data_IF_327219712823
#
_entry.id   IF_327219712823
#
_cell.length_a   1.000
_cell.length_b   1.000
_cell.length_c   1.000
_cell.angle_alpha   90.00
_cell.angle_beta   90.00
_cell.angle_gamma   90.00
#
_symmetry.space_group_name_H-M   'P 1'
#
loop_
_entity.id
_entity.type
_entity.pdbx_description
1 polymer ?
#
# COMPACT_ATOMS: atom_id res chain seq x y z
N UNK A 1 21.69 18.25 -1.57
CA UNK A 1 20.41 18.81 -0.71
C UNK A 1 18.95 17.78 -0.67
N UNK A 2 18.55 18.28 -1.72
CA UNK A 2 17.17 17.45 -1.94
C UNK A 2 17.25 16.24 -2.18
N UNK A 3 18.39 15.28 -2.62
CA UNK A 3 18.77 13.98 -2.77
C UNK A 3 18.57 13.44 -0.97
N UNK A 4 19.46 14.05 -0.79
CA UNK A 4 19.37 14.07 1.10
C UNK A 4 17.92 13.91 1.86
N UNK A 5 17.21 14.81 1.98
CA UNK A 5 15.59 15.06 2.00
C UNK A 5 14.47 13.87 1.53
N UNK A 6 14.63 13.51 0.78
CA UNK A 6 13.97 12.66 -0.10
C UNK A 6 14.41 10.68 1.00
N UNK A 7 15.32 11.20 0.41
CA UNK A 7 16.24 9.55 1.88
C UNK A 7 15.49 9.98 2.96
N UNK A 8 15.35 10.49 3.50
CA UNK A 8 15.15 10.93 5.27
C UNK A 8 13.77 10.95 4.82
N UNK A 9 12.76 11.20 4.34
CA UNK A 9 11.31 11.39 3.89
C UNK A 9 11.08 9.54 3.79
N UNK A 10 11.61 9.00 2.33
CA UNK A 10 11.57 7.31 2.86
C UNK A 10 11.49 6.94 3.89
N UNK A 11 12.73 7.25 4.38
CA UNK A 11 13.17 6.80 5.70
C UNK A 11 11.91 6.23 6.88
N UNK A 12 11.47 7.59 7.11
CA UNK A 12 10.21 7.82 7.71
C UNK A 12 9.28 7.56 7.54
N UNK A 13 8.70 7.35 6.01
CA UNK A 13 7.77 6.50 5.53
C UNK A 13 8.12 4.98 5.55
N UNK A 14 8.91 4.42 5.67
CA UNK A 14 8.96 2.55 6.24
C UNK A 14 8.65 2.87 7.55
N UNK A 15 9.25 3.45 8.55
CA UNK A 15 9.00 3.66 9.72
C UNK A 15 6.92 3.63 10.17
N UNK A 16 6.76 4.68 9.44
CA UNK A 16 5.08 4.53 9.45
C UNK A 16 4.05 3.46 8.56
N UNK A 17 5.21 2.73 7.93
CA UNK A 17 4.59 1.47 7.33
C UNK A 17 4.74 0.30 7.84
N UNK A 18 6.12 0.62 9.23
CA UNK A 18 6.20 -0.18 10.83
C UNK A 18 5.12 0.08 11.65
N UNK A 19 5.13 1.10 11.64
CA UNK A 19 3.70 1.80 12.58
C UNK A 19 2.31 0.94 12.31
N UNK A 20 1.97 1.19 11.33
CA UNK A 20 0.71 0.82 10.60
C UNK A 20 0.42 -0.95 10.26
N UNK A 21 1.79 -1.85 10.31
CA UNK A 21 1.68 -3.43 10.27
C UNK A 21 1.65 -3.58 11.91
N UNK A 22 2.21 -2.57 12.80
CA UNK A 22 2.16 -3.29 14.33
C UNK A 22 1.10 -2.63 15.18
N UNK A 23 0.44 -1.42 14.65
CA UNK A 23 -0.89 -1.28 15.53
C UNK A 23 -2.18 -2.22 14.89
N UNK A 24 -2.36 -2.49 13.31
CA UNK A 24 -2.91 -3.47 12.94
C UNK A 24 -3.27 -4.55 13.20
N UNK A 25 -1.80 -5.16 13.19
CA UNK A 25 -1.65 -6.16 13.43
C UNK A 25 -1.65 -7.00 11.92
N UNK A 26 -0.85 -6.27 10.24
CA UNK A 26 -1.66 -6.76 9.12
C UNK A 26 -0.95 -8.21 8.92
N UNK A 27 -1.82 -8.97 8.18
CA UNK A 27 -1.20 -10.53 7.49
C UNK A 27 -0.98 -9.94 6.05
N UNK A 28 -0.23 -11.32 5.35
CA UNK A 28 0.45 -10.73 4.20
C UNK A 28 -0.28 -12.01 3.86
N UNK A 29 -0.99 -12.33 1.99
CA UNK A 29 -0.74 -11.06 1.32
C UNK A 29 -1.93 -9.44 1.78
N UNK A 30 -1.59 -8.71 1.78
CA UNK A 30 -2.06 -7.29 2.65
C UNK A 30 -3.05 -7.72 2.04
N UNK A 31 -4.85 -7.32 2.50
CA UNK A 31 -5.41 -6.88 2.31
C UNK A 31 -5.91 -5.49 2.22
N UNK A 32 -6.07 -4.67 1.22
CA UNK A 32 -6.18 -3.17 1.00
C UNK A 32 -7.72 -2.83 1.28
N UNK A 33 -8.55 -3.71 1.21
CA UNK A 33 -9.95 -3.37 1.10
C UNK A 33 -10.28 -3.70 2.56
N UNK A 34 -9.84 -4.55 3.24
CA UNK A 34 -9.87 -4.62 4.88
C UNK A 34 -9.01 -3.58 5.76
N UNK A 35 -7.65 -2.75 5.11
CA UNK A 35 -6.85 -1.61 5.09
C UNK A 35 -7.81 -0.53 5.51
N UNK A 36 -8.73 -0.30 4.29
CA UNK A 36 -9.46 1.19 4.36
C UNK A 36 -10.23 0.94 5.31
N UNK A 37 -11.47 -0.18 5.66
CA UNK A 37 -12.20 -0.36 6.61
C UNK A 37 -11.90 0.32 8.32
N UNK A 38 -10.31 -0.23 8.25
CA UNK A 38 -9.75 -0.27 9.89
C UNK A 38 -9.08 1.14 9.74
N UNK A 39 -9.01 1.52 8.65
CA UNK A 39 -8.57 3.39 8.57
C UNK A 39 -10.13 4.22 8.69
N UNK A 40 -11.20 3.42 8.83
CA UNK A 40 -12.54 3.92 9.08
C UNK A 40 -12.88 4.34 7.74
N UNK A 41 -12.05 4.26 6.38
CA UNK A 41 -12.58 4.71 4.98
C UNK A 41 -13.83 3.73 4.89
N UNK A 42 -14.84 4.67 4.10
CA UNK A 42 -15.88 4.03 3.04
C UNK A 42 -15.43 3.99 1.96
N UNK A 43 -15.41 2.19 1.58
CA UNK A 43 -14.66 1.64 0.05
C UNK A 43 -15.73 1.32 -0.67
N UNK A 44 -15.66 2.13 -1.91
CA UNK A 44 -16.31 2.17 -3.00
C UNK A 44 -16.03 1.78 -4.35
N UNK A 45 -15.98 0.58 -4.05
CA UNK A 45 -15.83 -0.09 -6.15
C UNK A 45 -17.00 -0.17 -6.97
N UNK A 46 -16.74 1.30 -8.04
CA UNK A 46 -17.49 0.95 -9.14
C UNK A 46 -17.22 -0.04 -10.19
N UNK A 47 -18.47 -0.80 -10.20
CA UNK A 47 -18.45 -1.65 -11.37
C UNK A 47 -18.24 -1.29 -12.25
N UNK A 48 -18.52 -0.25 -13.14
CA UNK A 48 -18.65 1.03 -14.21
C UNK A 48 -17.20 1.99 -14.14
N UNK A 49 -17.09 2.95 -15.34
CA UNK A 49 -16.75 4.17 -14.87
C UNK A 49 -16.53 4.72 -13.44
N UNK A 50 -15.65 4.96 -13.07
CA UNK A 50 -15.56 6.38 -11.83
C UNK A 50 -16.66 7.03 -12.22
N UNK A 51 -17.34 8.35 -10.97
CA UNK A 51 -18.11 9.59 -10.95
C UNK A 51 -17.27 10.56 -12.13
N UNK A 52 -18.18 11.41 -12.77
CA UNK A 52 -17.09 12.67 -13.79
C UNK A 52 -16.23 13.22 -13.02
N UNK A 53 -16.09 13.27 -11.61
CA UNK A 53 -15.38 14.21 -10.94
C UNK A 53 -13.77 13.55 -11.67
N UNK A 54 -14.02 11.92 -11.35
CA UNK A 54 -12.74 11.48 -11.88
C UNK A 54 -11.98 12.33 -12.62
N UNK A 55 -12.74 12.86 -13.78
CA UNK A 55 -11.94 13.40 -14.76
C UNK A 55 -11.21 14.76 -14.50
N UNK A 56 -12.11 15.32 -13.73
CA UNK A 56 -11.46 16.54 -13.14
C UNK A 56 -9.93 16.46 -12.58
N UNK A 57 -10.34 15.28 -11.59
CA UNK A 57 -8.80 15.16 -10.91
C UNK A 57 -7.84 14.43 -11.62
N UNK A 58 -8.02 14.04 -12.90
CA UNK A 58 -7.50 13.21 -13.71
C UNK A 58 -6.89 12.21 -13.51
N UNK A 59 -7.60 11.15 -12.86
CA UNK A 59 -7.34 9.50 -12.86
C UNK A 59 -8.53 8.70 -13.62
N UNK A 60 -8.00 7.57 -13.22
CA UNK A 60 -8.77 6.15 -13.77
C UNK A 60 -8.93 5.20 -13.04
N UNK A 61 -8.22 5.44 -12.45
CA UNK A 61 -7.81 4.12 -11.05
C UNK A 61 -8.65 4.22 -10.39
N UNK A 62 -8.34 5.26 -8.98
CA UNK A 62 -9.08 5.96 -8.02
C UNK A 62 -8.98 6.73 -7.20
N UNK A 63 -10.23 7.61 -6.49
CA UNK A 63 -9.12 8.82 -5.22
C UNK A 63 -10.20 8.90 -4.10
N UNK A 64 -9.51 9.72 -2.87
CA UNK A 64 -10.27 9.44 -2.02
C UNK A 64 -10.91 10.85 -2.10
N UNK A 65 -12.16 10.80 -1.49
CA UNK A 65 -12.96 11.99 -0.69
C UNK A 65 -12.70 11.96 0.74
N UNK A 66 -12.50 13.34 1.58
CA UNK A 66 -12.44 14.08 2.59
C UNK A 66 -13.76 14.16 3.17
N UNK A 67 -14.11 13.69 3.74
CA UNK A 67 -16.13 14.43 4.21
C UNK A 67 -16.27 14.63 5.43
N UNK A 68 -16.08 15.97 5.85
CA UNK A 68 -16.45 16.81 6.93
C UNK A 68 -17.57 16.11 7.59
N UNK A 69 -17.59 15.24 8.83
CA UNK A 69 -19.35 15.69 9.40
C UNK A 69 -18.96 16.08 11.12
N UNK A 70 -20.12 16.02 11.94
CA UNK A 70 -20.31 16.68 12.98
C UNK A 70 -19.09 15.92 14.28
N UNK A 71 -18.69 14.97 13.80
CA UNK A 71 -17.68 13.75 14.49
C UNK A 71 -16.45 13.61 14.08
N UNK A 72 -15.93 14.46 12.98
CA UNK A 72 -14.48 14.84 12.47
C UNK A 72 -14.87 14.34 11.43
N UNK A 73 -13.65 14.32 10.81
CA UNK A 73 -13.55 14.20 8.99
C UNK A 73 -13.59 12.66 8.95
N UNK A 74 -13.88 11.85 8.01
CA UNK A 74 -14.21 10.74 7.85
C UNK A 74 -13.79 10.43 5.99
N UNK A 75 -13.50 9.46 5.47
CA UNK A 75 -12.90 9.51 4.40
C UNK A 75 -13.72 8.48 3.67
N UNK A 76 -13.71 8.64 2.34
CA UNK A 76 -14.36 7.73 1.51
C UNK A 76 -13.30 7.50 -0.14
N UNK A 77 -13.15 6.28 -0.27
CA UNK A 77 -11.87 5.97 -0.84
C UNK A 77 -13.13 5.06 -2.11
N UNK A 78 -12.88 5.96 -3.45
CA UNK A 78 -13.37 5.51 -4.78
C UNK A 78 -12.22 4.39 -5.97
N UNK A 79 -12.96 2.78 -6.44
CA UNK A 79 -11.68 3.21 -6.88
C UNK A 79 -12.72 2.06 -8.25
N UNK A 80 -11.77 2.07 -9.28
CA UNK A 80 -12.39 1.74 -10.42
C UNK A 80 -12.27 -0.07 -10.78
N UNK A 81 -13.62 -0.36 -10.56
CA UNK A 81 -13.83 -1.72 -10.76
C UNK A 81 -13.63 -2.91 -12.08
N UNK A 82 -13.27 -1.75 -13.31
CA UNK A 82 -13.13 -1.95 -14.68
C UNK A 82 -11.64 -2.42 -14.45
N UNK A 83 -10.96 -2.18 -13.74
CA UNK A 83 -9.11 -2.70 -13.34
C UNK A 83 -9.29 -3.81 -12.98
N UNK A 84 -7.95 -4.18 -13.29
CA UNK A 84 -7.43 -6.17 -13.13
C UNK A 84 -7.27 -5.54 -11.15
N UNK A 85 -7.85 -6.85 -10.70
CA UNK A 85 -7.82 -6.45 -9.03
C UNK A 85 -6.57 -6.31 -8.66
N UNK A 86 -5.27 -7.06 -9.09
CA UNK A 86 -4.05 -6.65 -8.66
C UNK A 86 -3.55 -4.98 -8.98
N UNK A 87 -4.35 -4.27 -9.80
CA UNK A 87 -4.44 -2.67 -9.83
C UNK A 87 -5.27 -1.97 -8.95
N UNK A 88 -6.40 -2.44 -8.51
CA UNK A 88 -7.26 -2.31 -7.68
C UNK A 88 -6.80 -2.13 -6.61
N UNK A 89 -6.16 -3.30 -5.84
CA UNK A 89 -5.32 -3.26 -4.46
C UNK A 89 -4.22 -2.35 -4.60
N UNK A 90 -3.31 -2.33 -5.49
CA UNK A 90 -2.61 -1.62 -5.30
C UNK A 90 -3.16 0.32 -5.32
N UNK A 91 -3.81 0.38 -6.28
CA UNK A 91 -4.95 1.75 -6.17
C UNK A 91 -5.35 2.20 -4.80
N UNK A 92 -6.21 1.05 -3.41
CA UNK A 92 -6.48 1.42 -2.41
C UNK A 92 -5.56 1.34 -1.31
N UNK A 93 -4.56 0.55 -1.66
CA UNK A 93 -3.29 0.84 -1.08
C UNK A 93 -2.75 1.90 -1.01
N UNK A 94 -2.39 2.60 -2.34
CA UNK A 94 -2.14 3.94 -2.49
C UNK A 94 -3.39 5.65 -1.74
N UNK A 95 -4.55 5.19 -1.80
CA UNK A 95 -5.32 5.68 -1.17
C UNK A 95 -5.50 5.73 0.52
N UNK A 96 -5.08 4.60 0.52
CA UNK A 96 -4.99 4.02 2.24
C UNK A 96 -3.63 5.36 2.56
N UNK A 97 -2.52 4.82 1.89
CA UNK A 97 -1.67 5.60 1.90
C UNK A 97 -1.72 7.51 2.06
N UNK A 98 -2.44 8.10 1.53
CA UNK A 98 -2.44 9.32 1.55
C UNK A 98 -3.64 9.87 2.86
N UNK A 99 -4.25 8.83 3.26
CA UNK A 99 -5.06 9.12 5.11
C UNK A 99 -4.16 8.92 5.44
N UNK A 100 -3.02 7.53 6.07
CA UNK A 100 -2.37 7.48 6.90
C UNK A 100 -1.15 8.53 6.90
N UNK A 101 -0.66 8.91 5.47
CA UNK A 101 0.27 10.43 6.05
C UNK A 101 -0.29 11.84 6.10
N UNK A 102 -1.65 11.49 6.20
CA UNK A 102 -2.33 12.96 6.17
C UNK A 102 -2.18 14.05 5.27
N UNK A 103 -1.86 13.08 3.84
CA UNK A 103 -2.36 14.13 2.45
C UNK A 103 -3.28 14.87 2.69
N UNK A 104 -4.45 14.09 2.99
CA UNK A 104 -5.93 14.87 2.69
C UNK A 104 -6.65 15.89 3.98
N UNK A 105 -6.32 16.09 4.98
CA UNK A 105 -6.62 17.10 5.72
C UNK A 105 -5.80 18.31 5.72
N UNK A 106 -7.25 19.42 6.06
CA UNK A 106 -6.76 20.82 5.98
C UNK A 106 -5.59 21.33 6.83
N UNK A 107 -4.80 22.28 5.78
CA UNK A 107 -3.79 22.63 6.84
C UNK A 107 -2.33 21.92 6.91
N UNK A 108 -2.04 20.67 6.10
CA UNK A 108 -1.35 19.69 5.83
C UNK A 108 -0.94 20.06 4.10
N UNK A 109 0.06 21.14 4.12
CA UNK A 109 0.37 21.32 2.82
C UNK A 109 1.65 20.24 2.43
N UNK A 110 1.35 19.71 1.94
CA UNK A 110 2.20 18.75 0.96
C UNK A 110 2.45 18.98 -0.54
N UNK A 111 3.32 19.69 -1.16
CA UNK A 111 3.23 19.11 -2.87
C UNK A 111 2.33 18.29 -3.03
N UNK A 112 1.51 18.44 -4.14
CA UNK A 112 0.97 17.39 -5.20
C UNK A 112 1.67 16.44 -5.55
N UNK A 113 2.98 16.75 -6.36
CA UNK A 113 3.74 15.42 -7.00
C UNK A 113 4.55 14.92 -6.12
N UNK A 114 4.99 15.77 -5.04
CA UNK A 114 6.05 14.61 -4.00
C UNK A 114 4.71 14.05 -3.07
N UNK A 115 3.45 14.34 -2.83
CA UNK A 115 2.33 13.37 -1.95
C UNK A 115 2.23 12.52 -2.70
N UNK A 116 2.20 12.24 -4.39
CA UNK A 116 1.61 10.96 -4.89
C UNK A 116 3.26 9.84 -4.96
N UNK A 117 4.18 10.84 -4.81
CA UNK A 117 5.34 10.29 -5.15
C UNK A 117 5.68 9.44 -3.48
N UNK A 118 5.13 10.09 -2.36
CA UNK A 118 5.31 9.18 -1.08
C UNK A 118 4.00 8.21 -1.39
N UNK A 119 2.80 8.19 -1.74
CA UNK A 119 1.66 8.22 -1.35
C UNK A 119 1.93 6.30 -2.60
N UNK A 120 3.07 6.30 -3.33
CA UNK A 120 3.15 5.27 -4.31
C UNK A 120 4.30 4.60 -3.29
N UNK A 121 5.10 5.56 -3.05
CA UNK A 121 6.60 4.44 -2.13
C UNK A 121 5.73 3.55 -0.87
N UNK A 122 4.76 4.61 -0.39
CA UNK A 122 4.19 4.17 0.85
C UNK A 122 3.29 2.84 0.70
N UNK A 123 2.37 2.88 -0.80
CA UNK A 123 1.91 1.21 -0.81
C UNK A 123 2.78 0.27 -1.51
N UNK A 124 3.89 1.18 -2.23
CA UNK A 124 4.92 -0.06 -2.62
C UNK A 124 5.18 -0.81 -1.62
N UNK A 125 5.63 -0.46 -0.62
CA UNK A 125 7.02 -0.65 0.47
C UNK A 125 6.08 -1.66 1.45
N UNK A 126 4.41 -0.89 1.78
CA UNK A 126 3.50 -1.82 2.13
C UNK A 126 3.25 -3.18 2.09
N UNK A 127 2.82 -3.06 0.71
CA UNK A 127 2.21 -4.42 0.35
C UNK A 127 3.74 -5.53 -0.15
N UNK A 128 4.87 -4.70 -0.20
CA UNK A 128 5.64 -5.87 -0.27
C UNK A 128 7.09 -5.21 0.46
N UNK A 129 7.24 -5.36 2.11
CA UNK A 129 8.38 -4.82 2.26
C UNK A 129 9.78 -5.31 2.53
N UNK A 130 10.80 -4.86 2.19
CA UNK A 130 12.27 -5.13 1.43
C UNK A 130 12.80 -6.53 2.17
N UNK A 131 12.15 -6.40 3.71
CA UNK A 131 13.01 -7.28 4.76
C UNK A 131 11.84 -8.81 4.64
N UNK A 132 10.53 -8.40 4.20
CA UNK A 132 9.44 -9.60 4.23
C UNK A 132 10.23 -10.70 2.65
N UNK A 133 10.61 -9.74 1.32
CA UNK A 133 10.85 -10.25 0.13
C UNK A 133 12.45 -10.84 0.46
N UNK A 134 12.49 -10.19 1.16
CA UNK A 134 14.37 -11.19 1.99
C UNK A 134 14.37 -12.16 2.55
N UNK A 135 13.02 -12.57 3.65
CA UNK A 135 12.83 -13.71 4.65
C UNK A 135 12.58 -14.60 4.13
N UNK A 136 11.06 -14.48 3.32
CA UNK A 136 10.37 -15.38 3.05
C UNK A 136 10.41 -16.10 1.74
N UNK A 137 11.02 -15.53 1.03
CA UNK A 137 11.18 -15.76 -0.28
C UNK A 137 12.38 -16.62 -0.26
N UNK A 138 12.44 -17.84 -0.46
CA UNK A 138 13.71 -18.69 -0.70
C UNK A 138 14.55 -18.54 -2.12
N UNK A 139 14.27 -17.53 -2.96
CA UNK A 139 14.80 -17.06 -4.11
C UNK A 139 13.76 -15.57 -4.49
N UNK A 140 14.78 -14.63 -4.53
CA UNK A 140 13.99 -13.32 -4.51
C UNK A 140 13.67 -13.11 -6.55
N UNK A 141 12.82 -13.25 -7.15
CA UNK A 141 12.57 -13.29 -8.35
C UNK A 141 11.42 -13.09 -8.86
N UNK A 142 11.04 -11.98 -9.56
CA UNK A 142 9.85 -10.70 -9.70
C UNK A 142 8.59 -12.09 -9.78
N UNK A 143 8.28 -12.86 -10.34
CA UNK A 143 7.43 -13.78 -9.89
C UNK A 143 6.94 -14.49 -9.10
N UNK A 144 7.94 -14.54 -8.02
CA UNK A 144 7.52 -15.10 -6.84
C UNK A 144 7.13 -14.29 -5.80
N UNK A 145 7.67 -12.29 -6.07
CA UNK A 145 7.33 -11.51 -5.03
C UNK A 145 5.92 -11.26 -5.97
N UNK A 146 5.46 -11.38 -6.67
CA UNK A 146 3.93 -11.04 -7.36
C UNK A 146 3.36 -11.94 -7.12
N UNK A 147 3.61 -13.24 -6.71
CA UNK A 147 2.93 -14.54 -5.95
C UNK A 147 2.69 -14.43 -5.02
N UNK A 148 4.10 -14.15 -3.85
CA UNK A 148 3.87 -14.18 -2.41
C UNK A 148 2.91 -12.88 -1.94
N UNK A 149 3.34 -11.82 -2.79
CA UNK A 149 2.67 -10.46 -1.86
C UNK A 149 1.34 -9.89 -2.43
N UNK A 150 0.97 -11.04 -3.70
CA UNK A 150 -0.32 -10.61 -4.33
C UNK A 150 0.08 -9.39 -5.30
N UNK A 151 0.85 -8.94 -6.03
CA UNK A 151 0.93 -7.90 -6.48
C UNK A 151 1.06 -8.00 -7.68
N UNK A 152 0.39 -7.38 -8.94
CA UNK A 152 0.77 -7.04 -10.22
C UNK A 152 2.09 -7.41 -11.05
N UNK A 153 2.49 -8.17 -11.45
CA UNK A 153 4.01 -8.45 -12.13
C UNK A 153 4.81 -7.27 -12.16
N UNK A 154 3.89 -6.17 -13.10
CA UNK A 154 5.01 -4.76 -12.87
C UNK A 154 5.72 -4.02 -11.56
N UNK A 155 4.60 -4.50 -10.67
CA UNK A 155 4.74 -4.16 -9.64
C UNK A 155 5.73 -4.75 -8.82
N UNK A 156 6.08 -6.03 -9.11
CA UNK A 156 6.47 -6.92 -8.65
C UNK A 156 8.15 -6.74 -8.85
N UNK A 157 8.16 -6.03 -10.53
CA UNK A 157 9.11 -5.42 -11.03
C UNK A 157 9.94 -4.48 -10.60
N UNK A 158 9.19 -3.34 -10.12
CA UNK A 158 9.44 -2.45 -9.19
C UNK A 158 10.11 -2.75 -7.85
N UNK A 159 9.18 -3.42 -6.99
CA UNK A 159 9.78 -4.33 -5.88
C UNK A 159 11.28 -4.47 -5.76
N UNK A 160 11.34 -5.83 -7.01
CA UNK A 160 12.90 -6.42 -7.02
C UNK A 160 13.72 -5.37 -7.57
N UNK A 161 13.61 -4.30 -7.83
CA UNK A 161 14.36 -3.10 -8.46
C UNK A 161 14.84 -2.45 -6.65
N UNK A 162 13.87 -2.54 -5.90
CA UNK A 162 14.19 -1.59 -5.00
C UNK A 162 14.82 -3.00 -4.17
N UNK A 163 14.13 -3.72 -4.09
CA UNK A 163 14.63 -4.83 -2.69
C UNK A 163 16.37 -5.09 -3.11
N UNK A 164 16.94 -5.19 -4.49
CA UNK A 164 18.47 -5.51 -4.76
C UNK A 164 19.33 -4.42 -4.29
N UNK A 165 18.71 -2.91 -4.76
CA UNK A 165 19.26 -1.67 -3.77
C UNK A 165 19.34 -1.48 -2.50
N UNK A 166 18.29 -1.92 -1.65
CA UNK A 166 18.47 -2.57 -0.18
C UNK A 166 20.04 -3.53 0.00
N UNK A 167 19.68 -4.38 -0.48
CA UNK A 167 20.21 -5.69 -0.44
C UNK A 167 21.83 -4.97 -0.44
N UNK A 168 21.66 -4.32 -1.49
CA UNK A 168 23.20 -4.00 -2.35
C UNK A 168 24.05 -3.25 -1.49
N UNK A 169 22.88 -2.08 -0.39
CA UNK A 169 23.50 -1.26 0.44
C UNK A 169 24.01 -2.23 2.02
N UNK A 170 23.57 -3.11 2.38
CA UNK A 170 23.94 -4.37 3.45
C UNK A 170 22.66 -4.71 3.88
N UNK A 171 23.06 -6.05 4.70
CA UNK A 171 21.87 -6.73 5.21
C UNK A 171 20.59 -5.87 6.36
N UNK A 172 19.45 -6.13 5.96
CA UNK A 172 18.01 -5.87 6.18
C UNK A 172 17.76 -5.97 7.66
N UNK A 173 18.35 -5.08 8.28
CA UNK A 173 18.57 -5.47 10.33
C UNK A 173 18.72 -4.28 10.46
N UNK A 174 17.84 -3.10 10.02
CA UNK A 174 17.46 -1.81 10.63
C UNK A 174 16.17 -1.89 11.86
N UNK A 175 16.44 -1.20 12.27
CA UNK A 175 14.89 -0.98 13.37
C UNK A 175 14.07 -1.25 13.07
N UNK A 176 13.62 -0.82 11.97
CA UNK A 176 12.00 -0.91 11.07
C UNK A 176 12.17 -2.32 10.28
N UNK A 177 13.03 -2.76 9.65
CA UNK A 177 13.14 -3.67 9.59
C UNK A 177 12.99 -5.36 10.49
N UNK A 178 13.70 -5.04 11.46
CA UNK A 178 12.84 -5.70 12.51
C UNK A 178 12.06 -5.65 13.10
N UNK A 179 11.12 -4.20 13.69
CA UNK A 179 9.86 -4.32 13.49
C UNK A 179 8.64 -4.84 12.56
N UNK A 180 8.98 -4.97 11.51
CA UNK A 180 8.53 -5.39 10.25
C UNK A 180 8.01 -6.84 10.56
N UNK A 181 9.56 -7.78 10.63
CA UNK A 181 9.93 -9.08 10.69
C UNK A 181 9.04 -9.79 12.19
N UNK A 182 9.01 -8.94 12.92
CA UNK A 182 8.27 -9.43 14.25
C UNK A 182 6.33 -9.34 14.39
N UNK A 183 6.24 -8.69 13.44
CA UNK A 183 4.94 -8.47 13.48
C UNK A 183 3.97 -8.73 12.37
N UNK A 184 4.63 -8.73 11.16
CA UNK A 184 3.81 -9.03 10.16
C UNK A 184 3.40 -10.61 9.96
N UNK A 185 2.64 -10.80 9.34
CA UNK A 185 1.95 -12.05 10.28
C UNK A 185 1.55 -12.82 8.87
N UNK A 186 2.11 -13.84 8.31
CA UNK A 186 2.22 -14.80 6.68
C UNK A 186 0.99 -15.67 6.73
N UNK A 187 0.08 -15.37 6.17
CA UNK A 187 -1.37 -15.92 5.84
C UNK A 187 -0.54 -18.00 5.38
N UNK A 188 -1.22 -19.09 5.86
CA UNK A 188 -0.45 -20.12 5.24
C UNK A 188 -2.03 -20.75 4.44
N UNK A 189 -1.12 -21.12 3.71
CA UNK A 189 -1.44 -21.56 1.77
C UNK A 189 -2.53 -22.42 2.04
N UNK A 190 -3.33 -23.05 3.46
CA UNK A 190 -4.93 -23.68 3.47
C UNK A 190 -5.71 -22.46 3.53
N UNK A 191 -5.63 -20.99 4.11
CA UNK A 191 -6.16 -19.97 4.11
C UNK A 191 -6.33 -19.47 2.99
N UNK A 192 -5.21 -19.02 1.78
CA UNK A 192 -5.44 -18.59 0.73
C UNK A 192 -6.34 -19.53 -0.05
N UNK A 193 -6.19 -20.54 0.15
CA UNK A 193 -7.53 -21.50 -0.84
C UNK A 193 -8.80 -21.02 -0.43
N UNK A 194 -9.23 -21.08 0.65
CA UNK A 194 -10.76 -20.51 1.17
C UNK A 194 -11.05 -19.50 0.85
N UNK A 195 -10.23 -18.76 0.73
CA UNK A 195 -10.57 -16.85 0.18
C UNK A 195 -10.95 -16.95 -1.15
N UNK A 196 -10.20 -17.29 -1.64
CA UNK A 196 -10.25 -17.95 -3.62
C UNK A 196 -12.22 -18.49 -3.91
N UNK A 197 -11.99 -19.45 -2.98
CA UNK A 197 -13.51 -20.57 -2.90
C UNK A 197 -14.87 -19.41 -2.61
N UNK A 198 -14.34 -18.00 -2.00
CA UNK A 198 -15.56 -17.61 -1.70
C UNK A 198 -16.07 -16.59 -2.62
N UNK A 199 -15.35 -15.96 -3.36
CA UNK A 199 -15.32 -15.02 -4.45
C UNK A 199 -16.33 -15.97 -5.78
N UNK A 200 -15.81 -16.59 -6.21
CA UNK A 200 -16.44 -17.94 -6.97
C UNK A 200 -17.76 -18.04 -6.80
N UNK A 201 -18.62 -18.00 -5.73
CA UNK A 201 -19.66 -18.17 -4.98
C UNK A 201 -20.55 -17.04 -5.24
#
# INVERSE_FOLDING_TARGET
MALLINQVRYAEIKSLVADLIEDYGLTYPIDPFNLGELLGAEIVVHKRKLPSIAAHLQTSDGFTESIRTEFGVTFRVHVNGEMPEARQRFTLAHECAHIWLDHLVDGNFVDFDRGEQEANFFASYLLAPDVLVDSWLARVQVPEISSEFNVSHEAATFVFKRYMKAAALGPLESEVDLRILRSATRRNEGEMKAQILRVEA
#
